data_IF_744053485175
#
_entry.id   IF_744053485175
#
_cell.length_a   1.000
_cell.length_b   1.000
_cell.length_c   1.000
_cell.angle_alpha   90.00
_cell.angle_beta   90.00
_cell.angle_gamma   90.00
#
_symmetry.space_group_name_H-M   'P 1'
#
loop_
_entity.id
_entity.type
_entity.pdbx_description
1 polymer ?
#
# COMPACT_ATOMS: atom_id res chain seq x y z
N UNK A 1 6.55 -3.62 38.08
CA UNK A 1 6.20 -3.59 37.36
C UNK A 1 5.56 -2.62 36.29
N UNK A 2 6.23 -1.86 35.44
CA UNK A 2 5.76 -0.53 34.73
C UNK A 2 4.42 -1.26 34.05
N UNK A 3 3.93 0.04 34.17
CA UNK A 3 2.24 0.54 33.86
C UNK A 3 2.91 0.76 32.53
N UNK A 4 2.74 -0.01 31.16
CA UNK A 4 2.56 0.41 29.61
C UNK A 4 1.41 1.44 29.53
N UNK A 5 1.75 2.79 28.84
CA UNK A 5 0.90 4.17 28.75
C UNK A 5 -0.16 3.01 27.75
N UNK A 6 -1.52 3.17 27.86
CA UNK A 6 -2.25 2.48 26.82
C UNK A 6 -2.96 3.39 25.72
N UNK A 7 -3.27 3.25 24.75
CA UNK A 7 -4.15 4.37 23.40
C UNK A 7 -3.77 3.88 22.21
N UNK A 8 -3.56 2.22 21.90
CA UNK A 8 -2.82 2.12 20.20
C UNK A 8 -4.14 1.07 19.58
N UNK A 9 -4.68 1.29 18.54
CA UNK A 9 -5.95 0.99 17.96
C UNK A 9 -4.99 -0.67 16.93
N UNK A 10 -4.62 -1.46 17.11
CA UNK A 10 -4.18 -2.43 16.13
C UNK A 10 -4.53 -3.09 15.42
N UNK A 11 -3.84 -3.17 14.04
CA UNK A 11 -4.11 -4.50 13.50
C UNK A 11 -3.28 -5.81 13.84
N UNK A 12 -3.92 -6.40 14.86
CA UNK A 12 -3.42 -7.69 15.17
C UNK A 12 -3.60 -8.21 13.89
N UNK A 13 -2.22 -9.73 14.06
CA UNK A 13 -2.53 -10.59 12.65
C UNK A 13 -3.75 -11.70 13.77
N UNK A 14 -5.04 -12.08 12.82
CA UNK A 14 -5.69 -13.20 13.18
C UNK A 14 -5.97 -13.95 12.29
N UNK A 15 -5.42 -15.39 13.08
CA UNK A 15 -6.16 -16.49 11.84
C UNK A 15 -7.21 -16.97 12.14
N UNK A 16 -8.28 -17.41 11.35
CA UNK A 16 -9.47 -17.99 11.07
C UNK A 16 -10.46 -17.20 9.60
N UNK A 17 -11.27 -18.39 9.10
CA UNK A 17 -12.20 -17.69 8.43
C UNK A 17 -13.45 -16.81 8.60
N UNK A 18 -13.89 -16.05 8.46
CA UNK A 18 -15.16 -15.49 9.15
C UNK A 18 -16.59 -15.95 8.23
N UNK A 19 -17.41 -16.45 9.39
CA UNK A 19 -18.55 -17.29 8.80
C UNK A 19 -19.52 -17.62 7.90
N UNK A 20 -19.81 -18.10 7.54
CA UNK A 20 -19.97 -18.31 5.89
C UNK A 20 -21.24 -17.41 5.46
N UNK A 21 -22.70 -17.26 6.70
CA UNK A 21 -23.40 -16.46 6.50
C UNK A 21 -22.97 -14.99 6.96
N UNK A 22 -22.09 -14.79 7.74
CA UNK A 22 -21.74 -13.01 7.51
C UNK A 22 -21.26 -12.91 6.54
N UNK A 23 -20.15 -13.29 6.03
CA UNK A 23 -19.63 -13.07 4.20
C UNK A 23 -20.74 -12.85 3.61
N UNK A 24 -21.43 -13.92 3.80
CA UNK A 24 -22.72 -13.68 2.12
C UNK A 24 -23.55 -12.20 2.37
N UNK A 25 -23.90 -11.54 3.91
CA UNK A 25 -24.54 -10.72 4.25
C UNK A 25 -23.25 -9.58 3.30
N UNK A 26 -22.50 -9.81 4.22
CA UNK A 26 -20.65 -8.69 3.41
C UNK A 26 -20.70 -8.51 2.28
N UNK A 27 -21.08 -9.44 1.22
CA UNK A 27 -21.07 -9.51 -0.08
C UNK A 27 -22.04 -8.60 -0.22
N UNK A 28 -23.45 -8.94 -0.16
CA UNK A 28 -24.79 -8.28 -0.52
C UNK A 28 -24.16 -6.70 -0.13
N UNK A 29 -23.68 -6.21 0.73
CA UNK A 29 -23.75 -5.22 1.60
C UNK A 29 -22.77 -4.17 0.59
N UNK A 30 -21.66 -4.70 0.85
CA UNK A 30 -20.82 -4.36 -0.24
C UNK A 30 -20.62 -3.35 -1.51
N UNK A 31 -21.44 -4.54 -2.08
CA UNK A 31 -21.68 -4.73 -3.17
C UNK A 31 -23.03 -3.29 -3.62
N UNK A 32 -23.95 -3.48 -2.36
CA UNK A 32 -25.16 -2.47 -2.54
C UNK A 32 -24.10 -0.95 -2.49
N UNK A 33 -23.35 -1.07 -1.26
CA UNK A 33 -22.49 0.28 -1.88
C UNK A 33 -22.34 1.05 -2.99
N UNK A 34 -21.42 -0.75 -3.22
CA UNK A 34 -20.72 -0.12 -4.63
C UNK A 34 -21.64 0.42 -5.63
N UNK A 35 -22.56 -0.31 -5.98
CA UNK A 35 -23.77 0.24 -6.85
C UNK A 35 -23.96 1.11 -6.67
N UNK A 36 -24.68 2.04 -5.17
CA UNK A 36 -25.42 3.05 -5.16
C UNK A 36 -23.72 4.15 -5.58
N UNK A 37 -23.17 3.78 -5.70
CA UNK A 37 -21.88 5.05 -5.87
C UNK A 37 -21.82 5.19 -7.15
N UNK A 38 -21.61 3.99 -8.13
CA UNK A 38 -21.56 3.91 -9.27
C UNK A 38 -22.40 4.60 -10.44
N UNK A 39 -23.49 4.42 -9.52
CA UNK A 39 -24.70 4.69 -9.93
C UNK A 39 -24.90 6.19 -9.94
N UNK A 40 -24.52 6.97 -8.40
CA UNK A 40 -24.59 8.02 -8.56
C UNK A 40 -23.34 8.96 -8.75
N UNK A 41 -21.61 8.76 -8.60
CA UNK A 41 -20.34 9.42 -9.24
C UNK A 41 -20.25 9.16 -9.96
N UNK A 42 -20.28 7.86 -10.80
CA UNK A 42 -19.48 6.72 -11.58
C UNK A 42 -18.60 6.18 -10.94
N UNK A 43 -17.90 5.02 -11.75
CA UNK A 43 -16.87 4.39 -11.34
C UNK A 43 -15.52 5.04 -11.14
N UNK A 44 -15.22 5.55 -11.66
CA UNK A 44 -14.44 6.46 -11.27
C UNK A 44 -13.73 6.76 -9.70
N UNK A 45 -15.25 7.31 -9.33
CA UNK A 45 -15.31 8.02 -7.72
C UNK A 45 -15.29 6.83 -6.81
N UNK A 46 -15.65 5.24 -7.08
CA UNK A 46 -15.64 4.20 -6.53
C UNK A 46 -13.60 3.82 -5.98
N UNK A 47 -13.56 3.86 -7.60
CA UNK A 47 -12.01 3.45 -7.06
C UNK A 47 -10.90 4.67 -6.49
N UNK A 48 -11.62 5.94 -6.63
CA UNK A 48 -10.69 7.39 -5.85
C UNK A 48 -10.79 6.71 -4.33
N UNK A 49 -12.27 6.66 -3.66
CA UNK A 49 -12.88 6.57 -2.45
C UNK A 49 -12.19 5.18 -2.10
N UNK A 50 -11.80 3.15 -2.69
CA UNK A 50 -11.53 2.73 -1.99
C UNK A 50 -9.99 3.10 -1.99
N UNK A 51 -8.88 3.60 -3.15
CA UNK A 51 -8.00 4.41 -2.92
C UNK A 51 -7.26 4.87 -1.58
N UNK A 52 -8.58 5.79 -1.03
CA UNK A 52 -8.59 6.44 0.55
C UNK A 52 -8.55 5.46 1.27
N UNK A 53 -7.80 5.63 2.31
CA UNK A 53 -7.54 4.68 3.55
C UNK A 53 -8.65 4.71 4.26
N UNK A 54 -9.01 5.99 4.51
CA UNK A 54 -10.09 6.43 5.63
C UNK A 54 -11.07 6.06 5.22
N UNK A 55 -11.87 6.21 4.05
CA UNK A 55 -13.13 5.84 3.43
C UNK A 55 -13.03 4.62 3.17
N UNK A 56 -11.90 3.45 3.08
CA UNK A 56 -11.73 2.88 2.35
C UNK A 56 -12.37 1.26 3.85
N UNK A 57 -11.34 2.23 4.99
CA UNK A 57 -11.67 1.84 6.19
C UNK A 57 -12.94 1.65 6.92
N UNK A 58 -14.02 2.98 6.07
CA UNK A 58 -15.14 2.97 6.99
C UNK A 58 -16.16 2.33 5.93
N UNK A 59 -15.71 1.95 4.94
CA UNK A 59 -16.60 0.93 4.06
C UNK A 59 -16.27 -0.39 4.64
N UNK A 60 -14.94 -0.91 5.37
CA UNK A 60 -14.55 -1.95 5.91
C UNK A 60 -15.67 -2.14 7.57
N UNK A 61 -15.53 -0.99 8.35
CA UNK A 61 -16.37 -0.95 9.52
C UNK A 61 -17.93 -1.52 8.94
N UNK A 62 -18.75 -0.81 7.98
CA UNK A 62 -20.04 -0.77 7.33
C UNK A 62 -20.27 -2.14 7.22
N UNK A 63 -19.34 -2.88 6.09
CA UNK A 63 -19.84 -4.28 5.68
C UNK A 63 -19.76 -5.39 6.41
N UNK A 64 -19.50 -5.23 7.93
CA UNK A 64 -19.66 -5.76 8.53
C UNK A 64 -18.14 -6.62 9.49
N UNK A 65 -17.37 -5.51 10.45
CA UNK A 65 -17.70 -5.78 11.31
C UNK A 65 -16.41 -4.68 12.42
N UNK A 66 -16.58 -4.57 13.85
CA UNK A 66 -16.16 -4.48 14.50
C UNK A 66 -14.35 -5.36 15.05
N UNK A 67 -13.73 -4.75 14.09
CA UNK A 67 -12.12 -5.84 14.52
C UNK A 67 -11.00 -4.79 13.70
N UNK A 68 -10.07 -4.05 14.62
CA UNK A 68 -9.03 -3.93 14.92
C UNK A 68 -8.56 -5.21 14.43
N UNK A 69 -8.47 -5.71 13.33
CA UNK A 69 -7.67 -7.30 12.88
C UNK A 69 -7.46 -6.78 11.28
N UNK A 70 -5.98 -7.59 11.05
CA UNK A 70 -5.55 -7.81 10.13
C UNK A 70 -6.79 -8.33 9.20
N UNK A 71 -7.75 -8.75 8.81
CA UNK A 71 -8.54 -9.70 8.10
C UNK A 71 -9.48 -8.79 7.66
N UNK A 72 -9.52 -7.22 7.80
CA UNK A 72 -10.95 -6.80 7.93
C UNK A 72 -10.67 -5.61 6.63
N UNK A 73 -9.52 -5.79 6.18
CA UNK A 73 -9.26 -5.55 4.80
C UNK A 73 -9.27 -6.30 3.78
N UNK A 74 -8.80 -7.60 4.13
CA UNK A 74 -9.22 -8.80 2.92
C UNK A 74 -10.87 -9.42 2.86
N UNK A 75 -11.16 -9.24 3.89
CA UNK A 75 -12.91 -9.67 4.16
C UNK A 75 -13.70 -8.81 2.99
N UNK A 76 -13.05 -7.54 3.35
CA UNK A 76 -13.80 -6.16 2.49
C UNK A 76 -13.85 -6.33 0.61
N UNK A 77 -12.66 -6.48 0.67
CA UNK A 77 -11.70 -6.82 -0.54
C UNK A 77 -12.57 -8.07 -1.57
N UNK A 78 -12.13 -9.23 -0.79
CA UNK A 78 -13.03 -10.50 -1.27
C UNK A 78 -14.43 -10.53 -1.27
N UNK A 79 -14.99 -9.88 -0.22
CA UNK A 79 -16.75 -9.49 -0.45
C UNK A 79 -17.07 -8.74 -1.99
N UNK A 80 -16.08 -7.36 -2.08
CA UNK A 80 -16.10 -7.04 -3.54
C UNK A 80 -15.99 -7.64 -4.51
N UNK A 81 -15.31 -8.41 -4.29
CA UNK A 81 -14.31 -9.08 -5.59
C UNK A 81 -15.80 -10.02 -6.23
N UNK A 82 -16.48 -10.71 -4.68
CA UNK A 82 -17.52 -11.80 -5.01
C UNK A 82 -18.45 -11.25 -5.71
N UNK A 83 -18.90 -9.92 -5.13
CA UNK A 83 -19.93 -9.07 -5.51
C UNK A 83 -20.36 -9.00 -7.08
N UNK A 84 -18.90 -8.10 -7.75
CA UNK A 84 -18.70 -7.77 -9.06
C UNK A 84 -18.11 -8.75 -10.22
N UNK A 85 -17.63 -10.38 -9.44
CA UNK A 85 -17.76 -11.26 -10.16
C UNK A 85 -18.73 -11.49 -10.95
N UNK A 86 -20.08 -11.24 -10.44
CA UNK A 86 -21.35 -11.67 -10.87
C UNK A 86 -22.46 -10.73 -11.21
N UNK A 87 -21.67 -9.03 -11.14
CA UNK A 87 -22.70 -8.32 -11.72
C UNK A 87 -21.54 -7.55 -12.62
N UNK A 88 -22.70 -6.54 -13.66
CA UNK A 88 -21.24 -5.84 -14.63
C UNK A 88 -21.81 -4.22 -14.49
N UNK A 89 -20.44 -4.12 -13.36
CA UNK A 89 -21.25 -2.22 -12.86
C UNK A 89 -19.48 -1.40 -13.82
N UNK A 90 -18.95 -1.87 -14.71
CA UNK A 90 -17.73 -1.66 -14.92
C UNK A 90 -16.62 -1.39 -14.56
N UNK A 91 -16.74 -2.25 -13.13
CA UNK A 91 -15.75 -2.17 -12.30
C UNK A 91 -15.17 -3.98 -11.99
N UNK A 92 -14.03 -4.37 -11.68
CA UNK A 92 -13.25 -5.22 -11.15
C UNK A 92 -12.41 -5.55 -10.23
N UNK A 93 -12.37 -6.15 -9.18
CA UNK A 93 -11.45 -6.71 -8.80
C UNK A 93 -10.50 -7.80 -8.68
N UNK A 94 -9.24 -7.61 -8.89
CA UNK A 94 -8.30 -8.62 -9.54
C UNK A 94 -7.31 -8.84 -7.97
N UNK A 95 -7.10 -10.10 -8.03
CA UNK A 95 -5.63 -10.15 -7.39
C UNK A 95 -6.13 -10.95 -5.55
N UNK A 96 -5.48 -11.00 -4.64
CA UNK A 96 -5.85 -11.75 -3.41
C UNK A 96 -4.97 -11.41 -2.21
N UNK A 97 -5.09 -12.61 -1.31
CA UNK A 97 -4.30 -12.80 -0.41
C UNK A 97 -3.21 -13.84 -0.70
N UNK A 98 -1.89 -14.29 -0.23
CA UNK A 98 -1.20 -15.18 -0.13
C UNK A 98 -0.91 -15.81 -1.51
N UNK A 99 -1.15 -16.91 -1.44
CA UNK A 99 -1.12 -17.82 -3.26
C UNK A 99 -2.44 -16.77 -4.35
N UNK A 100 -3.36 -16.81 -3.90
CA UNK A 100 -4.42 -15.61 -4.25
C UNK A 100 -3.45 -14.47 -4.88
N UNK A 101 -2.88 -14.19 -4.73
CA UNK A 101 -1.87 -12.74 -5.41
C UNK A 101 -1.61 -13.58 -6.72
N UNK A 102 -1.21 -14.79 -7.27
CA UNK A 102 -0.79 -15.03 -8.52
C UNK A 102 -2.26 -15.19 -9.64
N UNK A 103 -3.03 -14.97 -8.81
CA UNK A 103 -4.40 -15.04 -9.88
C UNK A 103 -4.72 -13.68 -10.43
N UNK A 104 -3.69 -12.82 -10.37
CA UNK A 104 -4.32 -11.35 -10.72
C UNK A 104 -3.65 -11.22 -12.45
N UNK A 105 -2.97 -12.41 -12.79
CA UNK A 105 -2.63 -12.15 -14.23
C UNK A 105 -4.21 -13.16 -15.23
N UNK A 106 -4.97 -13.88 -14.30
CA UNK A 106 -6.23 -14.62 -14.78
C UNK A 106 -7.33 -13.46 -14.25
N UNK A 107 -7.54 -13.12 -13.22
CA UNK A 107 -8.22 -11.95 -13.06
C UNK A 107 -8.42 -10.62 -13.94
N UNK A 108 -7.19 -10.59 -14.63
CA UNK A 108 -6.80 -9.39 -15.63
C UNK A 108 -7.28 -9.54 -16.84
N UNK A 109 -7.27 -11.04 -17.21
CA UNK A 109 -7.61 -11.31 -18.65
C UNK A 109 -9.05 -11.82 -18.21
N UNK A 110 -9.29 -12.34 -17.32
CA UNK A 110 -10.81 -11.82 -17.39
C UNK A 110 -11.91 -10.58 -17.39
N UNK A 111 -11.16 -10.09 -16.83
CA UNK A 111 -11.70 -8.35 -16.84
C UNK A 111 -11.44 -7.77 -18.66
N UNK A 112 -10.50 -8.26 -19.32
CA UNK A 112 -10.56 -7.95 -20.84
C UNK A 112 -11.76 -8.75 -21.40
N UNK A 113 -11.70 -10.55 -21.22
CA UNK A 113 -13.00 -10.59 -21.71
C UNK A 113 -14.37 -10.10 -21.34
N UNK A 114 -14.45 -9.96 -20.55
CA UNK A 114 -16.00 -9.10 -19.65
C UNK A 114 -15.81 -7.80 -20.62
N UNK A 115 -15.01 -7.00 -21.09
CA UNK A 115 -15.08 -5.82 -22.10
C UNK A 115 -14.58 -4.62 -20.84
N UNK A 116 -14.30 -5.04 -19.43
CA UNK A 116 -14.03 -4.18 -18.44
C UNK A 116 -12.54 -3.35 -19.14
N UNK A 117 -11.68 -3.74 -19.09
CA UNK A 117 -10.29 -3.36 -19.35
C UNK A 117 -10.24 -3.84 -20.99
N UNK A 118 -9.43 -2.90 -21.87
CA UNK A 118 -8.97 -3.06 -22.84
C UNK A 118 -8.16 -3.93 -22.73
N UNK A 119 -7.64 -5.12 -23.89
CA UNK A 119 -6.49 -5.78 -24.43
C UNK A 119 -4.70 -4.97 -23.94
N UNK A 120 -4.86 -3.77 -24.86
CA UNK A 120 -3.60 -3.54 -24.58
C UNK A 120 -3.81 -2.93 -22.96
N UNK A 121 -4.36 -2.13 -22.13
CA UNK A 121 -4.25 -1.51 -20.76
C UNK A 121 -3.90 -3.14 -19.89
N UNK A 122 -4.12 -4.24 -20.40
CA UNK A 122 -4.35 -5.59 -19.22
C UNK A 122 -2.21 -5.18 -18.98
N UNK A 123 -1.56 -5.39 -19.83
CA UNK A 123 0.03 -5.78 -19.62
C UNK A 123 0.48 -3.92 -18.68
N UNK A 124 -0.30 -3.35 -18.80
CA UNK A 124 -0.14 -1.83 -18.25
C UNK A 124 -0.28 -1.66 -16.28
N UNK A 125 -1.14 -2.38 -16.67
CA UNK A 125 -2.33 -2.72 -15.18
C UNK A 125 -1.57 -3.67 -14.54
N UNK A 126 -0.86 -4.78 -14.88
CA UNK A 126 -0.34 -5.66 -14.37
C UNK A 126 1.43 -5.18 -13.76
N UNK A 127 1.96 -4.67 -14.78
CA UNK A 127 3.39 -4.06 -15.18
C UNK A 127 3.40 -2.73 -13.45
N UNK A 128 2.28 -1.96 -13.36
CA UNK A 128 2.12 -0.77 -12.52
C UNK A 128 1.86 -1.26 -10.85
N UNK A 129 0.72 -2.80 -11.22
CA UNK A 129 0.71 -3.35 -9.96
C UNK A 129 2.15 -4.15 -9.20
N UNK A 130 2.93 -4.60 -10.39
CA UNK A 130 3.84 -5.66 -9.87
C UNK A 130 5.23 -4.37 -9.32
N UNK A 131 5.15 -2.90 -10.05
CA UNK A 131 6.22 -2.00 -9.42
C UNK A 131 5.49 -1.80 -7.97
N UNK A 132 4.33 -1.24 -8.02
CA UNK A 132 3.75 -1.09 -6.62
C UNK A 132 4.05 -1.75 -5.30
N UNK A 133 3.57 -3.49 -5.39
CA UNK A 133 4.36 -4.12 -4.73
C UNK A 133 5.69 -4.29 -4.34
N UNK A 134 6.81 -4.16 -5.34
CA UNK A 134 7.93 -3.97 -5.25
C UNK A 134 8.06 -2.85 -4.17
N UNK A 135 7.75 -1.70 -4.73
CA UNK A 135 8.10 -0.24 -3.88
C UNK A 135 8.06 -0.72 -2.68
N UNK A 136 6.09 -1.17 -1.96
CA UNK A 136 5.97 -1.16 -0.48
C UNK A 136 6.75 -2.24 -0.29
N UNK A 137 7.37 -2.72 -0.76
CA UNK A 137 8.12 -4.39 0.17
C UNK A 137 9.37 -4.47 0.06
N UNK A 138 10.01 -3.64 -1.04
CA UNK A 138 11.97 -3.50 -1.05
C UNK A 138 12.15 -2.13 -0.45
N UNK A 139 11.53 -0.85 -1.28
CA UNK A 139 11.61 0.32 -1.26
C UNK A 139 11.42 0.81 0.28
N UNK A 140 10.24 0.17 0.58
CA UNK A 140 10.20 0.85 2.11
C UNK A 140 10.51 -0.52 3.10
N UNK A 141 11.39 -0.63 3.73
CA UNK A 141 11.65 -1.34 4.75
C UNK A 141 11.62 -1.36 6.25
N UNK A 142 10.32 -1.25 7.10
CA UNK A 142 9.64 -0.81 7.76
C UNK A 142 9.64 -2.60 9.08
N UNK A 143 10.14 -3.72 8.11
CA UNK A 143 9.62 -4.63 8.94
C UNK A 143 8.47 -5.67 8.53
N UNK A 144 7.78 -5.47 7.47
CA UNK A 144 6.49 -5.43 6.95
C UNK A 144 6.57 -6.04 5.73
N UNK A 145 6.18 -7.72 5.67
CA UNK A 145 6.48 -8.37 3.97
C UNK A 145 5.17 -8.34 4.04
N UNK A 146 4.65 -7.86 2.36
CA UNK A 146 3.43 -7.85 1.53
C UNK A 146 2.81 -9.54 1.47
N UNK A 147 1.74 -9.75 1.76
CA UNK A 147 1.07 -10.97 2.24
C UNK A 147 -0.08 -10.65 1.04
N UNK A 148 -0.41 -9.76 1.04
CA UNK A 148 -1.81 -9.54 0.20
C UNK A 148 -2.09 -8.59 -0.91
N UNK A 149 -2.10 -8.27 -2.24
CA UNK A 149 -2.40 -7.41 -3.27
C UNK A 149 -3.65 -7.71 -3.73
N UNK A 150 -4.70 -6.31 -4.21
CA UNK A 150 -5.66 -6.48 -4.82
C UNK A 150 -5.45 -5.09 -5.82
N UNK A 151 -6.12 -5.47 -6.94
CA UNK A 151 -6.11 -4.21 -8.07
C UNK A 151 -7.89 -3.84 -8.40
N UNK A 152 -8.35 -3.03 -8.29
CA UNK A 152 -9.68 -2.43 -8.56
C UNK A 152 -9.40 -1.43 -9.82
N UNK A 153 -9.99 -2.33 -10.78
CA UNK A 153 -9.85 -2.05 -12.04
C UNK A 153 -11.82 -1.37 -12.60
N UNK A 154 -11.37 -0.45 -13.47
CA UNK A 154 -12.72 -0.21 -14.67
C UNK A 154 -12.54 0.11 -15.75
N UNK A 155 -13.65 0.38 -16.85
CA UNK A 155 -13.35 1.04 -18.28
C UNK A 155 -12.69 2.41 -18.88
N UNK A 156 -12.66 2.84 -17.49
CA UNK A 156 -12.03 4.62 -17.85
C UNK A 156 -10.25 4.56 -16.99
N UNK A 157 -9.94 3.35 -17.56
CA UNK A 157 -8.61 3.51 -16.82
C UNK A 157 -7.11 4.42 -15.36
N UNK A 158 -8.65 4.28 -14.71
CA UNK A 158 -8.34 4.47 -13.31
C UNK A 158 -8.38 3.19 -12.70
N UNK A 159 -7.03 3.25 -11.91
CA UNK A 159 -7.16 1.69 -10.60
C UNK A 159 -6.60 2.12 -9.37
N UNK A 160 -7.29 1.20 -8.60
CA UNK A 160 -6.95 1.77 -7.55
C UNK A 160 -6.16 0.08 -6.81
N UNK A 161 -5.02 0.03 -6.10
CA UNK A 161 -4.25 -0.74 -5.72
C UNK A 161 -4.07 -0.86 -3.99
N UNK A 162 -4.58 -1.52 -3.06
CA UNK A 162 -4.90 -2.03 -1.89
C UNK A 162 -3.67 -3.35 -1.77
N UNK A 163 -2.89 -2.83 -0.99
CA UNK A 163 -1.69 -3.94 -0.33
C UNK A 163 -1.63 -3.82 0.93
N UNK A 164 -1.78 -5.01 1.72
CA UNK A 164 -1.54 -5.15 2.81
C UNK A 164 0.35 -6.03 3.19
N UNK A 165 1.15 -5.41 4.10
CA UNK A 165 1.80 -6.08 4.83
C UNK A 165 2.06 -6.52 5.97
N UNK A 166 2.39 -7.29 6.56
CA UNK A 166 2.61 -8.00 7.79
C UNK A 166 4.08 -8.13 8.63
N UNK A 167 4.10 -7.83 9.73
CA UNK A 167 5.20 -7.80 10.90
C UNK A 167 4.80 -8.88 12.12
N UNK A 168 5.33 -9.96 11.55
CA UNK A 168 5.45 -11.62 12.56
C UNK A 168 5.89 -11.24 13.64
N UNK A 169 6.98 -10.33 14.05
CA UNK A 169 7.15 -10.02 15.43
C UNK A 169 6.22 -9.32 15.74
N UNK A 170 5.99 -8.42 15.74
CA UNK A 170 5.39 -7.33 15.99
C UNK A 170 3.75 -7.64 16.29
N UNK A 171 3.23 -8.85 15.36
CA UNK A 171 2.05 -9.16 14.91
C UNK A 171 1.17 -8.28 14.38
N UNK A 172 1.63 -7.19 13.70
CA UNK A 172 0.91 -6.04 13.00
C UNK A 172 0.77 -6.22 12.03
N UNK A 173 0.00 -5.62 11.13
CA UNK A 173 -0.28 -5.05 9.34
C UNK A 173 -0.48 -3.83 9.39
N UNK A 174 -0.17 -3.88 8.18
CA UNK A 174 0.40 -2.41 7.77
C UNK A 174 -0.21 -2.11 6.31
N UNK A 175 -0.89 -1.16 6.02
CA UNK A 175 -2.39 -0.79 4.84
C UNK A 175 -1.53 -0.08 3.87
N UNK A 176 -1.22 -0.17 2.53
CA UNK A 176 -0.76 0.55 1.53
C UNK A 176 -1.85 0.77 0.36
N UNK A 177 -1.60 2.04 -0.29
CA UNK A 177 -2.97 2.55 -0.79
C UNK A 177 -2.39 3.26 -2.16
N UNK A 178 -2.87 3.31 -3.50
CA UNK A 178 -2.63 4.01 -4.48
C UNK A 178 -3.62 3.83 -5.53
N UNK A 179 -3.68 5.18 -5.99
CA UNK A 179 -4.60 5.79 -6.49
C UNK A 179 -3.98 5.68 -8.25
N UNK A 180 -3.82 5.00 -9.39
CA UNK A 180 -3.11 4.83 -10.34
C UNK A 180 -4.09 5.49 -11.31
N UNK A 181 -3.32 6.64 -12.71
CA UNK A 181 -4.22 7.15 -13.90
C UNK A 181 -3.58 6.52 -14.73
N UNK A 182 -3.72 7.12 -15.87
CA UNK A 182 -3.17 6.18 -17.49
C UNK A 182 -1.10 6.46 -17.29
N UNK A 183 -0.68 7.16 -16.09
CA UNK A 183 0.42 7.00 -16.25
C UNK A 183 1.54 6.29 -15.35
N UNK A 184 2.28 5.85 -16.07
CA UNK A 184 3.40 5.12 -15.05
C UNK A 184 3.50 5.49 -13.76
N UNK A 185 3.57 4.36 -13.06
CA UNK A 185 3.83 4.43 -11.23
C UNK A 185 4.93 5.20 -11.28
N UNK A 186 4.85 6.23 -10.00
CA UNK A 186 6.15 6.72 -9.88
C UNK A 186 6.51 6.14 -8.18
N UNK A 187 7.58 6.17 -7.76
CA UNK A 187 8.32 5.81 -6.79
C UNK A 187 7.78 6.29 -5.53
N UNK A 188 7.28 7.67 -5.86
CA UNK A 188 7.10 8.45 -4.82
C UNK A 188 5.88 8.68 -4.65
N UNK A 189 4.69 7.87 -5.69
CA UNK A 189 3.27 8.03 -5.81
C UNK A 189 2.31 7.56 -4.60
N UNK A 190 2.90 7.49 -3.75
CA UNK A 190 1.83 6.71 -2.50
C UNK A 190 0.63 7.23 -2.26
N UNK A 191 -0.40 6.94 -2.47
CA UNK A 191 -1.77 7.91 -2.06
C UNK A 191 -1.68 7.68 -0.26
N UNK A 192 -1.53 6.66 0.05
CA UNK A 192 -1.71 6.90 1.73
C UNK A 192 -1.15 5.81 2.21
N UNK A 193 -0.96 5.33 3.05
CA UNK A 193 -0.34 4.04 4.57
C UNK A 193 -1.29 4.54 5.52
N UNK A 194 -1.69 3.47 6.08
CA UNK A 194 -2.56 2.89 7.46
C UNK A 194 -1.48 1.80 8.09
N UNK A 195 -1.27 2.84 9.44
CA UNK A 195 -0.42 1.52 10.41
C UNK A 195 -0.82 2.13 11.61
N UNK A 196 -0.85 1.00 12.50
CA UNK A 196 -0.97 1.37 13.95
C UNK A 196 -0.16 2.23 14.70
N UNK A 197 1.35 1.64 14.59
CA UNK A 197 2.25 2.78 14.92
C UNK A 197 3.22 2.68 13.82
N UNK A 198 4.05 3.86 14.31
CA UNK A 198 5.02 4.46 13.49
C UNK A 198 6.46 3.66 14.27
N UNK A 199 7.05 2.74 12.85
CA UNK A 199 8.04 2.06 12.90
C UNK A 199 9.52 3.30 13.74
N UNK A 200 10.51 2.62 14.38
CA UNK A 200 11.36 3.49 14.79
C UNK A 200 12.62 3.14 13.70
N UNK A 201 12.78 2.13 13.30
CA UNK A 201 13.65 1.29 11.96
C UNK A 201 13.23 1.67 10.81
N UNK A 202 13.27 2.20 10.22
CA UNK A 202 12.45 2.32 8.78
C UNK A 202 13.43 3.07 7.83
N UNK A 203 13.76 1.98 6.24
CA UNK A 203 14.61 3.12 5.58
C UNK A 203 13.07 3.30 4.22
N UNK A 204 13.50 3.75 3.80
CA UNK A 204 12.47 4.85 3.10
C UNK A 204 12.69 5.13 1.73
N UNK A 205 13.17 4.25 0.82
CA UNK A 205 13.87 4.86 -0.46
C UNK A 205 12.67 5.54 -1.25
N UNK A 206 11.50 5.06 -1.29
CA UNK A 206 10.34 5.35 -1.63
C UNK A 206 10.00 7.16 -1.34
N UNK A 207 10.47 7.38 -0.37
CA UNK A 207 10.70 8.93 0.40
C UNK A 207 11.23 9.50 -0.74
N UNK A 208 10.92 10.80 -1.38
CA UNK A 208 10.81 12.34 -1.77
C UNK A 208 12.81 12.68 -1.35
N UNK A 209 12.46 12.51 -0.20
CA UNK A 209 13.96 13.04 0.71
C UNK A 209 15.42 11.43 0.50
N UNK A 210 14.91 10.41 -0.24
CA UNK A 210 15.91 9.86 -0.52
C UNK A 210 16.50 9.98 -1.88
N UNK A 211 15.47 11.15 -2.77
CA UNK A 211 15.87 10.82 -4.66
C UNK A 211 17.43 11.27 -4.88
N UNK A 212 18.10 11.65 -3.67
CA UNK A 212 19.53 12.02 -4.23
C UNK A 212 20.51 10.84 -3.82
N UNK A 213 20.11 9.76 -3.29
CA UNK A 213 20.19 8.82 -2.30
C UNK A 213 20.11 7.54 -3.99
N UNK A 214 18.84 8.19 -4.00
CA UNK A 214 18.64 7.24 -5.27
C UNK A 214 19.10 7.23 -6.43
N UNK A 215 19.45 8.42 -7.07
CA UNK A 215 21.02 8.71 -7.78
C UNK A 215 21.89 8.33 -7.33
N UNK A 216 22.41 8.57 -6.07
CA UNK A 216 23.76 8.11 -5.83
C UNK A 216 24.00 6.55 -5.99
N UNK A 217 22.87 5.85 -5.66
CA UNK A 217 22.81 4.44 -6.14
C UNK A 217 22.95 4.23 -7.29
N UNK A 218 22.04 4.47 -8.32
CA UNK A 218 22.68 4.39 -9.75
C UNK A 218 23.88 4.34 -10.16
N UNK A 219 24.51 5.96 -9.59
CA UNK A 219 26.04 6.21 -9.90
C UNK A 219 26.73 5.08 -8.98
N UNK A 220 26.78 4.89 -8.17
CA UNK A 220 27.33 3.86 -7.49
C UNK A 220 27.66 2.44 -8.49
N UNK A 221 26.43 2.25 -8.91
CA UNK A 221 26.47 0.69 -9.53
C UNK A 221 27.11 0.88 -10.89
N UNK A 222 26.35 2.18 -11.74
CA UNK A 222 27.35 2.13 -13.03
C UNK A 222 28.34 2.47 -13.32
N UNK A 223 29.36 2.90 -12.20
CA UNK A 223 30.69 3.26 -11.99
C UNK A 223 31.45 2.47 -11.38
N UNK A 224 30.49 0.97 -10.99
CA UNK A 224 31.28 -0.32 -10.39
C UNK A 224 31.81 0.22 -8.73
N UNK A 225 31.83 1.17 -8.71
CA UNK A 225 32.27 1.51 -6.87
C UNK A 225 31.78 0.71 -6.02
N UNK A 226 31.06 0.12 -6.11
CA UNK A 226 29.90 -1.23 -5.03
C UNK A 226 31.16 -2.15 -5.00
N UNK A 227 32.13 -2.17 -6.16
CA UNK A 227 32.60 -3.41 -5.35
C UNK A 227 33.74 -3.30 -4.73
N UNK A 228 34.35 -2.47 -4.56
CA UNK A 228 35.17 -2.21 -3.25
C UNK A 228 34.88 -2.29 -1.89
N UNK A 229 33.45 -2.36 -1.68
CA UNK A 229 33.01 -2.77 -0.75
C UNK A 229 32.57 -4.57 -0.86
N UNK A 230 32.75 -5.01 -1.85
CA UNK A 230 33.14 -6.59 -1.97
C UNK A 230 34.29 -7.27 -1.09
N UNK A 231 35.62 -6.55 -0.95
CA UNK A 231 36.52 -7.58 -0.76
C UNK A 231 37.40 -6.76 0.17
N UNK A 232 37.53 -7.18 0.93
CA UNK A 232 39.05 -6.57 2.19
C UNK A 232 38.64 -6.17 3.47
N UNK A 233 39.12 -6.73 4.85
CA UNK A 233 39.91 -5.98 5.89
C UNK A 233 40.39 -4.71 5.13
N UNK A 234 39.93 -3.64 5.80
CA UNK A 234 41.10 -1.99 5.38
C UNK A 234 42.59 -1.98 6.18
N UNK A 235 43.57 -2.68 6.00
CA UNK A 235 44.32 -2.44 6.77
C UNK A 235 44.88 -1.25 6.28
N UNK A 236 44.90 0.14 6.69
CA UNK A 236 45.51 1.35 7.07
C UNK A 236 46.34 0.87 8.08
N UNK A 237 47.42 2.04 8.06
CA UNK A 237 48.53 2.34 9.68
C UNK A 237 47.27 2.79 10.76
N UNK A 238 48.23 2.08 11.60
CA UNK A 238 47.46 2.22 13.21
C UNK A 238 46.07 2.27 14.14
N UNK A 239 45.79 1.63 14.37
CA UNK A 239 44.77 1.46 15.22
C UNK A 239 43.61 2.14 15.16
N UNK A 240 42.70 2.49 14.46
CA UNK A 240 41.57 2.52 13.87
C UNK A 240 40.43 1.73 13.34
N UNK A 241 39.76 1.36 14.30
CA UNK A 241 38.92 0.32 13.57
C UNK A 241 38.22 1.10 13.35
N UNK A 242 37.40 1.10 11.95
CA UNK A 242 35.97 1.75 11.20
C UNK A 242 35.31 0.75 11.67
N UNK A 243 33.65 0.92 11.64
CA UNK A 243 33.00 -0.28 11.46
C UNK A 243 32.91 -0.58 10.13
N UNK A 244 33.51 -1.97 10.04
CA UNK A 244 32.95 -3.26 8.92
C UNK A 244 32.24 -3.29 8.17
N UNK A 245 31.09 -2.83 7.16
CA UNK A 245 30.19 -3.19 7.27
C UNK A 245 29.99 -4.26 6.06
N UNK A 246 30.50 -5.73 6.61
CA UNK A 246 30.41 -6.91 5.78
C UNK A 246 29.31 -7.48 5.26
N UNK A 247 28.63 -6.75 4.10
CA UNK A 247 27.56 -6.92 2.59
C UNK A 247 27.87 -8.45 2.03
N UNK A 248 28.94 -9.04 2.03
CA UNK A 248 29.24 -10.40 1.29
C UNK A 248 28.15 -10.94 1.49
N UNK A 249 27.52 -11.53 2.00
CA UNK A 249 26.21 -12.56 2.66
C UNK A 249 25.03 -12.40 2.14
N UNK A 250 24.87 -11.11 1.97
CA UNK A 250 23.68 -10.56 2.09
C UNK A 250 22.89 -9.63 1.10
N UNK A 251 23.88 -9.25 -0.13
CA UNK A 251 23.96 -9.11 -1.34
C UNK A 251 24.18 -10.13 -2.47
N UNK A 252 23.63 -9.90 -3.72
CA UNK A 252 23.49 -10.28 -4.74
C UNK A 252 24.35 -9.72 -5.78
N UNK A 253 25.56 -10.17 -5.03
CA UNK A 253 27.17 -9.29 -6.22
C UNK A 253 26.63 -10.10 -7.58
N UNK A 254 26.21 -10.77 -7.83
CA UNK A 254 25.86 -11.81 -9.72
C UNK A 254 25.24 -10.60 -10.22
N UNK A 255 24.09 -10.21 -9.28
CA UNK A 255 22.99 -9.12 -10.12
C UNK A 255 23.34 -7.99 -10.18
N UNK A 256 24.16 -7.34 -9.19
CA UNK A 256 25.10 -6.28 -9.78
C UNK A 256 25.67 -6.39 -10.56
N UNK A 257 26.66 -7.25 -10.76
CA UNK A 257 28.13 -7.42 -12.09
C UNK A 257 26.99 -7.19 -13.55
N UNK A 258 25.60 -7.75 -13.52
CA UNK A 258 24.74 -8.02 -14.56
C UNK A 258 24.54 -6.37 -14.58
N UNK A 259 24.35 -6.00 -14.01
CA UNK A 259 23.46 -4.33 -13.63
C UNK A 259 24.45 -3.38 -14.79
N UNK A 260 26.02 -3.61 -13.61
CA UNK A 260 27.11 -2.93 -14.21
C UNK A 260 27.40 -3.04 -15.74
N UNK A 261 27.54 -4.28 -16.06
CA UNK A 261 27.79 -4.82 -17.60
C UNK A 261 26.91 -4.09 -18.55
N UNK A 262 25.62 -4.33 -18.45
CA UNK A 262 24.71 -3.65 -18.98
C UNK A 262 24.59 -2.32 -19.16
N UNK A 263 25.04 -1.92 -18.02
CA UNK A 263 24.65 -0.29 -17.61
C UNK A 263 23.43 -0.05 -17.47
N UNK A 264 23.14 0.47 -16.16
CA UNK A 264 22.40 1.12 -15.51
C UNK A 264 21.95 2.91 -15.62
N UNK A 265 20.92 3.44 -15.97
CA UNK A 265 20.76 4.44 -15.88
C UNK A 265 19.90 5.14 -15.38
N UNK A 266 18.92 4.13 -14.78
CA UNK A 266 17.83 4.88 -14.13
C UNK A 266 17.34 3.16 -13.07
N UNK A 267 17.07 4.41 -11.62
CA UNK A 267 16.86 3.62 -10.12
C UNK A 267 15.83 2.15 -10.23
N UNK A 268 14.69 2.18 -11.55
CA UNK A 268 13.43 1.30 -12.04
C UNK A 268 13.97 0.09 -11.72
N UNK A 269 14.80 0.10 -12.78
CA UNK A 269 15.95 -0.90 -13.28
C UNK A 269 16.34 -1.75 -12.28
N UNK A 270 17.57 -1.02 -11.37
CA UNK A 270 17.77 -1.34 -10.58
C UNK A 270 16.76 -2.14 -9.53
N UNK A 271 15.66 -1.55 -8.91
CA UNK A 271 14.95 -2.26 -8.10
C UNK A 271 14.09 -3.32 -8.75
N UNK A 272 13.68 -3.14 -9.69
CA UNK A 272 12.67 -4.76 -10.64
C UNK A 272 13.25 -5.34 -10.71
N UNK A 273 14.61 -5.32 -10.95
CA UNK A 273 15.69 -6.26 -11.62
C UNK A 273 16.00 -8.03 -10.65
N UNK A 274 15.11 -8.84 -10.84
CA UNK A 274 15.04 -10.02 -10.60
C UNK A 274 16.44 -10.79 -9.74
N UNK A 275 15.92 -11.07 -8.50
CA UNK A 275 16.93 -11.12 -7.20
C UNK A 275 17.96 -10.15 -6.56
N UNK A 276 17.26 -8.91 -7.07
CA UNK A 276 17.56 -7.87 -5.97
C UNK A 276 16.58 -7.23 -4.89
N UNK A 277 16.71 -7.28 -3.71
CA UNK A 277 15.85 -7.26 -2.72
C UNK A 277 16.20 -6.63 -1.76
N UNK A 278 15.41 -6.22 -0.20
CA UNK A 278 15.78 -6.00 0.25
C UNK A 278 16.67 -5.31 1.15
N UNK A 279 17.31 -6.58 1.38
CA UNK A 279 19.40 -6.44 1.45
C UNK A 279 19.94 -5.41 0.63
N UNK A 280 20.05 -6.02 -0.40
CA UNK A 280 20.62 -5.35 -2.13
C UNK A 280 20.64 -4.06 -1.53
N UNK A 281 19.49 -3.67 -2.09
CA UNK A 281 18.58 -2.04 -2.13
C UNK A 281 19.39 -1.32 -0.96
N UNK A 282 18.88 -1.68 0.83
CA UNK A 282 19.98 -1.05 2.06
C UNK A 282 21.01 -1.19 1.72
N UNK A 283 22.12 -2.30 1.34
CA UNK A 283 23.51 -2.05 0.85
C UNK A 283 24.04 -1.29 -0.22
N UNK A 284 23.03 -0.97 -1.26
CA UNK A 284 23.54 -0.05 -2.09
C UNK A 284 23.35 1.29 -1.54
N UNK A 285 22.33 2.01 -0.68
CA UNK A 285 21.87 3.05 0.11
C UNK A 285 23.22 3.43 0.70
N UNK A 286 23.86 2.85 1.41
CA UNK A 286 24.68 2.71 2.18
C UNK A 286 25.75 3.10 1.84
N UNK A 287 26.47 2.07 0.93
CA UNK A 287 27.42 2.56 -0.29
C UNK A 287 27.28 3.83 -0.57
N UNK A 288 25.79 4.23 -1.06
CA UNK A 288 25.72 5.36 -1.83
C UNK A 288 26.12 6.33 -0.57
N UNK A 289 25.81 6.48 -0.03
CA UNK A 289 25.68 7.29 1.20
C UNK A 289 27.39 7.92 1.52
N UNK A 290 28.24 6.53 1.44
CA UNK A 290 29.38 6.81 1.87
C UNK A 290 30.06 7.09 0.75
N UNK A 291 29.48 6.83 -0.44
CA UNK A 291 30.87 7.55 -1.83
C UNK A 291 30.37 8.67 -2.11
N UNK A 292 29.24 9.07 -2.40
CA UNK A 292 28.55 10.41 -2.53
C UNK A 292 28.02 11.80 -1.44
N UNK A 293 27.37 10.84 -0.34
CA UNK A 293 27.01 11.59 0.36
C UNK A 293 25.81 11.99 1.10
N UNK A 294 24.57 12.09 -0.19
CA UNK A 294 23.29 12.02 0.18
C UNK A 294 22.47 10.54 1.07
N UNK A 295 21.59 10.62 1.62
CA UNK A 295 20.83 10.28 2.94
C UNK A 295 19.88 9.41 2.21
N UNK A 296 19.70 8.67 2.58
CA UNK A 296 18.36 7.89 2.68
C UNK A 296 17.31 8.21 3.46
N UNK A 297 15.89 8.96 3.61
CA UNK A 297 14.96 8.43 4.42
C UNK A 297 15.16 7.68 5.29
N UNK A 298 15.03 7.99 6.57
CA UNK A 298 14.46 7.11 7.90
C UNK A 298 13.19 7.15 8.64
N UNK A 299 12.78 8.16 8.03
CA UNK A 299 11.08 8.31 8.66
C UNK A 299 10.30 7.70 7.96
N UNK A 300 9.37 6.88 9.13
CA UNK A 300 8.22 6.51 8.74
C UNK A 300 7.21 7.17 7.85
N UNK A 301 6.40 6.57 6.86
CA UNK A 301 5.86 7.18 5.92
C UNK A 301 4.03 7.04 6.45
N UNK A 302 3.81 6.50 7.61
CA UNK A 302 2.65 6.47 8.21
C UNK A 302 1.63 7.49 8.15
N UNK A 303 0.97 7.90 7.48
CA UNK A 303 0.20 8.90 7.88
C UNK A 303 -1.13 8.82 8.49
N UNK A 304 -1.80 7.96 8.54
CA UNK A 304 -3.13 7.65 9.03
C UNK A 304 -3.24 6.51 10.18
N UNK A 305 -3.87 6.29 10.95
CA UNK A 305 -4.13 5.57 11.84
C UNK A 305 -5.70 4.09 11.72
N UNK A 306 -5.43 3.28 12.18
CA UNK A 306 -6.48 2.12 11.93
C UNK A 306 -7.87 2.82 12.94
N UNK A 307 -7.36 3.67 13.84
CA UNK A 307 -8.32 4.06 15.02
C UNK A 307 -9.77 4.74 14.95
N UNK A 308 -10.18 4.43 14.97
CA UNK A 308 -11.70 4.53 15.50
C UNK A 308 -12.13 3.79 16.49
N UNK A 309 -10.94 3.69 17.36
CA UNK A 309 -11.22 2.78 18.97
C UNK A 309 -12.20 0.78 18.28
N UNK A 310 -12.46 0.83 19.75
CA UNK A 310 -12.78 -0.62 19.79
C UNK A 310 -13.99 -1.16 21.00
N UNK A 311 -15.16 -2.22 20.59
CA UNK A 311 -16.22 -1.93 21.36
C UNK A 311 -15.70 -2.03 23.03
N UNK A 312 -14.66 -2.82 23.16
CA UNK A 312 -14.22 -3.13 24.49
C UNK A 312 -13.30 -2.09 25.15
N UNK A 313 -13.55 -0.78 24.77
CA UNK A 313 -12.56 0.52 25.35
C UNK A 313 -11.24 0.39 25.15
N UNK A 314 -10.62 -0.95 24.60
CA UNK A 314 -9.31 -0.67 24.44
C UNK A 314 -8.64 -1.11 22.35
N UNK A 315 -8.07 0.12 22.35
CA UNK A 315 -6.87 0.86 23.39
C UNK A 315 -7.70 1.88 23.62
N UNK A 316 -9.15 2.67 23.18
CA UNK A 316 -9.82 4.15 23.07
C UNK A 316 -11.14 3.29 22.98
N UNK A 317 -12.47 3.63 23.67
CA UNK A 317 -13.51 4.18 23.00
C UNK A 317 -13.67 3.67 21.78
N UNK A 318 -14.40 3.12 20.94
CA UNK A 318 -14.73 3.16 19.83
C UNK A 318 -15.27 5.25 19.38
N UNK A 319 -14.59 5.86 18.65
CA UNK A 319 -14.85 7.07 18.65
C UNK A 319 -15.96 6.94 17.80
N UNK A 320 -17.16 7.51 18.56
CA UNK A 320 -18.48 7.46 18.03
C UNK A 320 -18.75 8.40 17.04
N UNK A 321 -18.59 9.56 17.32
CA UNK A 321 -18.01 10.75 16.19
C UNK A 321 -17.71 10.30 14.83
N UNK A 322 -16.11 9.64 14.27
CA UNK A 322 -15.79 9.32 13.44
C UNK A 322 -16.84 7.93 12.81
N UNK A 323 -17.51 7.53 13.82
CA UNK A 323 -18.06 5.62 13.12
C UNK A 323 -19.37 6.47 13.02
N UNK A 324 -20.17 7.42 13.24
CA UNK A 324 -21.46 8.04 12.87
C UNK A 324 -21.20 9.18 12.03
N UNK A 325 -20.40 9.50 11.92
CA UNK A 325 -19.68 10.33 10.33
C UNK A 325 -19.91 9.17 8.95
N UNK A 326 -19.37 7.99 9.39
CA UNK A 326 -19.15 6.86 8.67
C UNK A 326 -20.68 6.83 8.17
N UNK A 327 -21.24 6.12 9.47
CA UNK A 327 -22.98 5.44 9.30
C UNK A 327 -23.86 6.50 8.61
N UNK A 328 -23.70 8.27 9.14
CA UNK A 328 -24.15 9.15 8.37
C UNK A 328 -24.13 9.49 6.70
N UNK A 329 -22.67 8.65 6.38
CA UNK A 329 -22.26 9.36 5.18
C UNK A 329 -23.34 7.61 4.35
N UNK A 330 -23.23 6.71 4.97
CA UNK A 330 -23.80 5.77 3.53
C UNK A 330 -25.12 5.50 4.01
N UNK A 331 -25.27 6.30 5.42
CA UNK A 331 -26.75 6.10 5.69
C UNK A 331 -27.60 7.02 4.74
N UNK A 332 -27.27 8.35 4.63
CA UNK A 332 -27.77 8.97 3.75
C UNK A 332 -27.25 8.40 2.03
N UNK A 333 -26.06 8.15 2.07
CA UNK A 333 -26.23 7.16 0.36
C UNK A 333 -27.30 6.62 -0.10
N UNK A 334 -28.01 5.60 1.21
CA UNK A 334 -28.99 4.81 1.20
C UNK A 334 -30.46 5.69 1.02
N UNK A 335 -30.20 6.75 1.58
CA UNK A 335 -31.67 7.42 1.24
C UNK A 335 -31.77 8.17 0.44
N UNK A 336 -31.11 8.30 0.25
CA UNK A 336 -30.70 9.58 -1.27
C UNK A 336 -30.59 9.16 -2.93
N UNK A 337 -31.35 7.40 -2.95
CA UNK A 337 -31.75 7.01 -4.06
C UNK A 337 -32.66 8.16 -5.59
N UNK A 338 -33.10 9.18 -4.44
CA UNK A 338 -33.68 9.85 -5.16
C UNK A 338 -33.41 11.37 -5.38
N UNK A 339 -32.32 12.13 -5.24
CA UNK A 339 -32.10 13.27 -4.75
C UNK A 339 -31.51 13.64 -6.20
N UNK A 340 -31.60 15.29 -6.22
CA UNK A 340 -30.91 15.82 -7.88
C UNK A 340 -29.04 16.02 -7.55
N UNK A 341 -28.93 16.35 -8.85
CA UNK A 341 -27.07 16.63 -9.24
C UNK A 341 -26.88 17.90 -8.02
N UNK A 342 -27.38 18.61 -7.99
CA UNK A 342 -26.86 19.66 -6.83
C UNK A 342 -26.50 19.76 -5.39
N UNK A 343 -27.06 18.76 -4.70
CA UNK A 343 -27.25 18.54 -3.99
C UNK A 343 -26.45 17.32 -3.34
N UNK A 344 -26.78 16.47 -4.38
CA UNK A 344 -25.12 15.07 -4.50
C UNK A 344 -23.62 15.95 -4.31
N UNK A 345 -23.41 17.32 -5.30
CA UNK A 345 -22.23 18.25 -5.21
C UNK A 345 -21.76 18.94 -4.45
N UNK A 346 -23.26 19.41 -3.80
CA UNK A 346 -22.92 19.91 -2.51
C UNK A 346 -21.95 18.46 -1.31
N UNK A 347 -22.41 17.07 -0.95
CA UNK A 347 -21.97 16.97 -0.24
C UNK A 347 -20.42 16.45 -0.64
N UNK A 348 -20.35 16.25 -2.01
CA UNK A 348 -19.29 15.78 -2.57
C UNK A 348 -18.41 17.47 -2.11
N UNK A 349 -18.53 18.25 -2.05
CA UNK A 349 -17.68 19.36 -2.07
C UNK A 349 -17.56 19.50 -0.28
N UNK A 350 -18.40 19.26 0.71
CA UNK A 350 -18.07 19.06 1.89
C UNK A 350 -17.42 18.09 2.36
N UNK A 351 -17.10 16.98 1.61
CA UNK A 351 -16.22 15.82 2.44
C UNK A 351 -14.54 16.21 1.66
N UNK A 352 -14.81 16.86 0.59
CA UNK A 352 -13.40 16.99 -0.08
C UNK A 352 -12.87 18.40 0.98
N UNK A 353 -13.50 19.10 1.51
CA UNK A 353 -13.28 20.09 2.48
C UNK A 353 -13.24 19.80 3.84
N UNK A 354 -13.43 18.56 4.03
CA UNK A 354 -13.41 17.89 5.73
C UNK A 354 -12.56 16.95 5.27
N UNK A 355 -11.77 16.53 4.39
CA UNK A 355 -10.68 15.84 3.95
C UNK A 355 -9.05 16.70 4.31
N UNK A 356 -8.95 17.74 3.96
CA UNK A 356 -8.64 18.92 3.48
C UNK A 356 -7.90 19.92 4.92
N UNK A 357 -9.17 19.75 5.95
CA UNK A 357 -9.26 20.60 7.27
C UNK A 357 -7.98 19.46 8.11
N UNK A 358 -7.99 17.84 7.89
CA UNK A 358 -7.09 17.43 8.69
C UNK A 358 -5.47 17.41 7.92
N UNK A 359 -5.50 17.85 7.11
CA UNK A 359 -4.23 18.06 6.60
C UNK A 359 -3.02 19.22 6.65
N UNK A 360 -4.05 19.82 7.45
CA UNK A 360 -3.39 21.50 7.95
C UNK A 360 -3.52 21.34 9.02
N UNK A 361 -2.44 20.35 9.83
CA UNK A 361 -1.98 20.58 11.48
C UNK A 361 -0.48 20.14 11.51
N UNK A 362 0.63 21.04 11.00
CA UNK A 362 1.94 21.22 11.21
C UNK A 362 2.05 22.71 10.75
N UNK A 363 2.12 23.78 10.90
CA UNK A 363 3.21 24.85 10.90
C UNK A 363 3.59 25.29 12.10
#
# INVERSE_FOLDING_TARGET
>A
MQMERRGISALPLHYGHPPEYLFKRAVKLSGIMAEIIVDTYGQGELIRRLADPFWFHSLSLVTGFDWNSSGTTVFTLSALKEYLSTRDLGVKVCGGKASAMADMRADLLSSVETGILKEDDKEYVYENARRIAKIDNSLLQDGYDLYMQFVVVSDRGRHAVIQQGMNSEDRMARRYHWLIGNERVDVEGRYGLSADKTSLNVLDLSATESRDNRSAIVASVREGEVWRFRSGAQSTLDNFSLPFLDLSGRVNWKKLRDLYEYGVDDFEKIYMEKGIGKSTLRALSYIAEVIYGPKASFRDPVKFSFAVGGKDGIPKPVNTYDYDRAIEFFSDLIREKDLNVREKETIARSLAHLSQMKTNFYS
#
